data_IF_844109474280
#
_entry.id   IF_844109474280
#
_cell.length_a   1.000
_cell.length_b   1.000
_cell.length_c   1.000
_cell.angle_alpha   90.00
_cell.angle_beta   90.00
_cell.angle_gamma   90.00
#
_symmetry.space_group_name_H-M   'P 1'
#
loop_
_entity.id
_entity.type
_entity.pdbx_description
1 polymer ?
#
# COMPACT_ATOMS: atom_id res chain seq x y z
N UNK A 1 -4.37 -3.53 9.32
CA UNK A 1 -5.23 -3.34 7.58
C UNK A 1 -5.06 -3.83 6.60
N UNK A 2 -5.06 -3.65 6.10
CA UNK A 2 -5.29 -4.73 4.47
C UNK A 2 -4.74 -3.41 3.27
N UNK A 3 -3.58 -3.66 3.10
CA UNK A 3 -3.03 -2.89 1.48
C UNK A 3 -3.19 -3.48 0.16
N UNK A 4 -4.39 -3.06 -0.43
CA UNK A 4 -4.33 -3.37 -1.74
C UNK A 4 -3.42 -2.59 -2.67
N UNK A 5 -2.81 -3.21 -3.76
CA UNK A 5 -1.50 -2.09 -4.31
C UNK A 5 -2.35 -2.65 -6.12
N UNK A 6 -2.84 -1.35 -6.47
CA UNK A 6 -3.69 -1.33 -8.08
C UNK A 6 -2.84 -0.69 -8.57
N UNK A 7 -2.10 -1.01 -10.08
CA UNK A 7 -1.95 -0.65 -11.73
C UNK A 7 -3.19 -0.26 -12.43
N UNK A 8 -2.67 1.09 -13.10
CA UNK A 8 -3.68 1.67 -13.70
C UNK A 8 -2.72 1.37 -15.38
N UNK A 9 -3.00 0.02 -15.85
CA UNK A 9 -2.33 -0.28 -17.47
C UNK A 9 -3.03 0.53 -18.77
N UNK A 10 -3.74 1.56 -18.15
CA UNK A 10 -4.09 2.39 -19.25
C UNK A 10 -3.77 3.77 -19.27
N UNK A 11 -2.85 4.01 -18.49
CA UNK A 11 -1.97 5.48 -18.34
C UNK A 11 -2.95 6.47 -18.70
N UNK A 12 -4.04 6.27 -18.14
CA UNK A 12 -4.70 7.73 -18.11
C UNK A 12 -4.73 8.38 -16.75
N UNK A 13 -3.87 7.54 -15.96
CA UNK A 13 -3.23 7.96 -14.28
C UNK A 13 -4.43 9.24 -13.88
N UNK A 14 -5.93 8.73 -14.09
CA UNK A 14 -6.68 9.91 -13.36
C UNK A 14 -7.17 9.25 -11.98
N UNK A 15 -6.14 10.05 -11.44
CA UNK A 15 -6.25 9.17 -9.56
C UNK A 15 -8.07 9.87 -9.30
N UNK A 16 -8.35 10.50 -9.77
CA UNK A 16 -9.71 11.28 -9.36
C UNK A 16 -10.76 10.03 -9.76
N UNK A 17 -11.07 9.26 -11.05
CA UNK A 17 -11.99 8.58 -11.18
C UNK A 17 -11.28 7.03 -10.13
N UNK A 18 -10.60 6.79 -10.01
CA UNK A 18 -10.39 5.50 -9.40
C UNK A 18 -10.45 5.52 -7.87
N UNK A 19 -10.35 7.02 -7.07
CA UNK A 19 -10.99 7.60 -5.81
C UNK A 19 -12.18 7.41 -5.57
N UNK A 20 -12.74 8.62 -6.44
CA UNK A 20 -14.76 8.21 -6.49
C UNK A 20 -14.96 6.82 -6.80
N UNK A 21 -14.61 6.08 -7.02
CA UNK A 21 -15.07 4.39 -7.59
C UNK A 21 -14.60 4.07 -5.57
N UNK A 22 -13.50 3.90 -5.52
CA UNK A 22 -13.00 3.30 -4.40
C UNK A 22 -13.52 4.18 -2.99
N UNK A 23 -14.08 5.74 -3.28
CA UNK A 23 -14.80 6.20 -1.71
C UNK A 23 -16.13 5.23 -1.84
N UNK A 24 -16.57 4.50 -2.52
CA UNK A 24 -17.59 3.59 -2.05
C UNK A 24 -17.35 2.56 -1.77
N UNK A 25 -16.26 2.06 -1.21
CA UNK A 25 -16.04 0.71 -0.89
C UNK A 25 -15.69 1.04 0.43
N UNK A 26 -15.92 1.89 1.62
CA UNK A 26 -15.71 1.83 3.16
C UNK A 26 -14.30 1.37 3.12
N UNK A 27 -13.19 2.19 2.91
CA UNK A 27 -12.06 2.37 2.88
C UNK A 27 -11.37 3.04 3.84
N UNK A 28 -9.95 2.98 4.61
CA UNK A 28 -9.64 3.71 5.46
C UNK A 28 -9.27 4.89 4.87
N UNK A 29 -7.92 4.74 3.82
CA UNK A 29 -7.96 5.67 3.31
C UNK A 29 -7.30 5.13 1.66
N UNK A 30 -6.54 5.88 1.30
CA UNK A 30 -6.15 6.17 -0.35
C UNK A 30 -4.57 7.02 -0.39
N UNK A 31 -3.52 6.15 -1.33
CA UNK A 31 -2.54 6.78 -1.27
C UNK A 31 -1.88 6.67 -3.19
N UNK A 32 -1.93 7.42 -3.62
CA UNK A 32 -0.95 7.19 -4.51
C UNK A 32 0.40 6.98 -4.74
N UNK A 33 0.86 5.66 -4.68
CA UNK A 33 2.33 5.48 -4.69
C UNK A 33 3.03 6.45 -6.20
N UNK A 34 3.98 7.23 -6.10
CA UNK A 34 4.39 7.90 -7.07
C UNK A 34 6.34 7.60 -6.79
N UNK A 35 6.30 6.67 -6.13
CA UNK A 35 7.88 5.65 -6.39
C UNK A 35 8.33 5.13 -7.23
N UNK A 36 6.81 4.31 -8.00
CA UNK A 36 7.53 3.67 -8.90
C UNK A 36 7.17 3.95 -10.15
N UNK A 37 8.33 4.10 -11.47
CA UNK A 37 8.18 4.81 -12.60
C UNK A 37 7.46 3.94 -13.89
N UNK A 38 6.54 3.20 -13.10
CA UNK A 38 5.43 3.10 -14.20
C UNK A 38 3.85 3.66 -14.08
N UNK A 39 3.77 4.90 -12.86
CA UNK A 39 2.54 5.49 -13.25
C UNK A 39 1.20 4.96 -12.61
N UNK A 40 0.57 5.50 -12.18
CA UNK A 40 -0.80 4.69 -11.78
C UNK A 40 -0.25 4.02 -10.85
N UNK A 41 0.18 3.71 -9.59
CA UNK A 41 0.40 2.73 -8.79
C UNK A 41 -0.41 3.66 -7.46
N UNK A 42 -1.56 2.67 -6.89
CA UNK A 42 -2.29 3.14 -5.97
C UNK A 42 -2.54 1.97 -4.37
N UNK A 43 -2.50 2.36 -3.63
CA UNK A 43 -2.76 1.64 -2.26
C UNK A 43 -3.65 2.04 -2.03
N UNK A 44 -4.65 0.87 -1.90
CA UNK A 44 -6.08 0.88 -1.00
C UNK A 44 -5.95 0.46 0.56
N UNK A 45 -6.26 1.21 1.64
CA UNK A 45 -5.92 0.83 3.15
C UNK A 45 -7.47 0.51 3.36
N UNK A 46 -8.23 -0.57 3.88
CA UNK A 46 -8.88 -1.33 4.54
C UNK A 46 -9.29 -1.96 5.51
N UNK A 47 -10.47 -2.12 6.43
CA UNK A 47 -10.58 -2.85 7.64
C UNK A 47 -10.93 -4.45 7.06
N UNK A 48 -10.21 -5.21 7.83
CA UNK A 48 -10.03 -6.47 7.80
C UNK A 48 -10.98 -7.08 7.33
N UNK A 49 -12.57 -6.78 7.70
CA UNK A 49 -13.60 -7.42 7.24
C UNK A 49 -14.12 -7.00 5.62
N UNK A 50 -13.45 -5.76 4.69
CA UNK A 50 -13.78 -5.57 4.16
C UNK A 50 -12.99 -6.20 3.14
N UNK A 51 -11.90 -6.95 3.20
CA UNK A 51 -11.43 -6.95 2.08
C UNK A 51 -11.72 -7.74 0.97
N UNK A 52 -12.27 -9.13 1.26
CA UNK A 52 -12.50 -9.37 -0.08
C UNK A 52 -14.04 -8.90 -0.64
N UNK A 53 -14.69 -8.00 -0.50
CA UNK A 53 -15.48 -7.13 -0.74
C UNK A 53 -14.32 -5.97 -1.98
N UNK A 54 -13.78 -5.52 -1.24
CA UNK A 54 -12.82 -4.79 -2.28
C UNK A 54 -12.21 -5.15 -3.20
N UNK A 55 -11.29 -6.69 -2.86
CA UNK A 55 -10.52 -7.42 -4.10
C UNK A 55 -11.27 -7.48 -5.03
N UNK A 56 -12.87 -7.91 -4.87
CA UNK A 56 -14.16 -8.43 -6.25
C UNK A 56 -14.07 -7.15 -6.66
N UNK A 57 -14.82 -6.08 -5.57
CA UNK A 57 -14.64 -5.15 -6.93
C UNK A 57 -13.58 -4.27 -8.03
N UNK A 58 -12.76 -4.68 -7.05
CA UNK A 58 -11.22 -4.23 -7.87
C UNK A 58 -11.05 -4.95 -9.21
N UNK A 59 -11.15 -6.39 -9.40
CA UNK A 59 -11.34 -7.35 -10.16
C UNK A 59 -12.09 -7.31 -11.34
N UNK A 60 -13.27 -6.78 -10.74
CA UNK A 60 -14.28 -6.23 -11.55
C UNK A 60 -14.44 -4.86 -12.73
N UNK A 61 -13.15 -4.34 -12.09
CA UNK A 61 -12.86 -3.07 -12.77
C UNK A 61 -11.45 -3.45 -13.87
N UNK A 62 -11.05 -4.90 -13.80
CA UNK A 62 -9.74 -4.78 -14.66
C UNK A 62 -10.60 -4.95 -15.95
N UNK A 63 -11.25 -5.30 -16.65
CA UNK A 63 -11.99 -4.08 -17.75
C UNK A 63 -11.80 -2.66 -18.43
N UNK A 64 -11.28 -2.07 -17.06
CA UNK A 64 -11.29 -0.52 -17.44
C UNK A 64 -9.62 -0.39 -17.43
N UNK A 65 -8.54 -1.28 -17.24
CA UNK A 65 -7.50 -1.13 -17.19
C UNK A 65 -6.87 -0.89 -15.80
N UNK A 66 -7.98 -1.24 -14.85
CA UNK A 66 -7.14 -1.09 -13.02
C UNK A 66 -7.08 -3.06 -12.97
N UNK A 67 -6.08 -3.14 -12.46
CA UNK A 67 -5.58 -4.61 -12.66
C UNK A 67 -4.92 -4.66 -10.59
N UNK A 68 -5.67 -5.37 -10.12
CA UNK A 68 -5.34 -5.93 -8.50
C UNK A 68 -3.05 -6.61 -8.47
N UNK A 69 -2.40 -5.67 -8.26
CA UNK A 69 -1.39 -6.33 -8.56
C UNK A 69 -0.73 -7.04 -6.99
N UNK A 70 -1.20 -6.78 -5.77
CA UNK A 70 -0.97 -7.40 -4.39
C UNK A 70 -2.29 -6.91 -3.65
N UNK A 71 -2.43 -7.83 -2.52
CA UNK A 71 -3.64 -7.54 -1.37
C UNK A 71 -3.05 -8.68 -0.20
N UNK A 72 -2.74 -7.71 0.84
CA UNK A 72 -2.05 -8.25 1.82
C UNK A 72 -2.36 -7.83 3.35
N UNK A 73 -2.27 -8.32 4.49
CA UNK A 73 -2.39 -7.98 5.96
C UNK A 73 -0.99 -7.41 5.92
N UNK A 74 -1.27 -6.18 6.22
CA UNK A 74 -0.50 -5.13 6.84
C UNK A 74 -0.46 -4.45 8.27
N UNK A 75 0.30 -4.06 8.85
CA UNK A 75 0.62 -2.70 9.98
C UNK A 75 0.72 -1.65 9.42
N UNK A 76 -0.32 -0.57 9.80
CA UNK A 76 0.36 0.59 9.14
C UNK A 76 0.50 1.25 10.50
N UNK A 77 0.91 1.91 10.78
CA UNK A 77 1.54 2.79 12.00
C UNK A 77 0.73 4.04 11.82
N UNK A 78 -0.35 4.57 12.81
CA UNK A 78 -0.92 5.41 12.67
C UNK A 78 -0.69 6.92 12.95
N UNK A 79 0.99 6.54 13.69
CA UNK A 79 1.93 8.17 13.82
C UNK A 79 2.96 7.91 13.04
N UNK A 80 3.65 8.71 12.23
CA UNK A 80 5.21 8.89 12.04
C UNK A 80 5.94 9.22 12.99
N UNK A 81 7.34 8.89 13.03
CA UNK A 81 8.20 8.87 13.63
C UNK A 81 8.81 9.88 13.25
N UNK A 82 9.38 11.40 13.63
CA UNK A 82 10.48 11.94 12.69
C UNK A 82 11.53 11.63 12.23
N UNK A 83 11.96 12.01 10.81
CA UNK A 83 13.27 12.12 10.13
C UNK A 83 14.74 11.91 11.17
N UNK A 84 14.90 11.41 11.93
CA UNK A 84 16.30 11.41 13.00
C UNK A 84 17.22 10.89 11.71
N UNK A 85 17.61 11.46 11.29
CA UNK A 85 19.37 11.07 10.56
C UNK A 85 19.89 10.27 10.83
N UNK A 86 21.11 10.06 11.42
CA UNK A 86 21.82 8.79 12.09
C UNK A 86 21.04 7.71 12.88
N UNK A 87 20.13 7.92 13.62
CA UNK A 87 18.82 6.63 13.78
C UNK A 87 18.08 6.40 12.54
N UNK A 88 17.61 6.72 11.45
CA UNK A 88 17.48 6.37 10.18
C UNK A 88 18.02 5.28 9.64
N UNK A 89 20.02 5.53 9.99
CA UNK A 89 20.48 4.64 9.43
C UNK A 89 20.59 3.24 10.41
N UNK A 90 20.63 3.53 11.49
CA UNK A 90 20.83 2.32 12.76
C UNK A 90 19.26 1.70 12.55
N UNK A 91 18.32 2.33 12.24
CA UNK A 91 16.95 1.77 11.92
C UNK A 91 16.94 0.54 10.78
N UNK A 92 17.40 1.44 9.93
CA UNK A 92 17.66 0.63 8.45
C UNK A 92 18.05 -0.49 9.12
N UNK A 93 19.69 -0.62 9.17
CA UNK A 93 20.72 -1.80 9.78
C UNK A 93 19.73 -2.92 10.74
N UNK A 94 19.14 -2.64 12.02
CA UNK A 94 18.40 -3.18 12.44
C UNK A 94 17.25 -3.94 11.84
N UNK A 95 16.63 -3.34 10.83
CA UNK A 95 15.80 -4.30 10.10
C UNK A 95 16.15 -5.38 9.09
N UNK A 96 17.29 -4.95 8.67
CA UNK A 96 17.96 -5.95 7.47
C UNK A 96 18.61 -7.17 8.78
N UNK A 97 19.22 -6.45 9.73
CA UNK A 97 19.42 -7.94 10.64
C UNK A 97 18.39 -8.72 10.99
N UNK A 98 17.26 -8.00 11.08
CA UNK A 98 16.45 -8.82 12.05
C UNK A 98 15.52 -9.35 10.77
N UNK A 99 15.18 -9.47 9.52
CA UNK A 99 14.95 -9.61 7.98
C UNK A 99 15.83 -10.98 7.41
N UNK A 100 17.11 -11.09 7.81
CA UNK A 100 18.10 -12.16 7.87
C UNK A 100 17.74 -12.98 8.69
N UNK A 101 17.06 -12.95 9.61
CA UNK A 101 16.58 -14.16 10.36
C UNK A 101 15.42 -14.78 9.97
N UNK A 102 15.99 -16.14 9.99
CA UNK A 102 14.79 -16.93 8.86
C UNK A 102 13.37 -17.12 10.09
N UNK A 103 13.08 -17.34 11.23
CA UNK A 103 12.38 -17.16 11.62
C UNK A 103 11.35 -16.02 11.74
N UNK A 104 11.75 -14.50 11.13
CA UNK A 104 10.58 -13.30 10.88
C UNK A 104 10.40 -13.41 9.63
N UNK A 105 9.02 -13.26 9.87
CA UNK A 105 8.06 -13.06 8.29
C UNK A 105 8.38 -11.77 7.77
N UNK A 106 8.28 -10.97 8.82
CA UNK A 106 7.97 -9.30 8.22
C UNK A 106 8.07 -8.25 9.20
N UNK A 107 8.72 -7.57 9.16
CA UNK A 107 9.32 -6.34 10.21
C UNK A 107 8.31 -4.69 10.06
N UNK A 108 8.15 -4.45 10.67
CA UNK A 108 7.16 -3.47 10.38
C UNK A 108 7.59 -2.00 11.33
N UNK A 109 8.46 -0.76 10.75
CA UNK A 109 8.86 0.65 11.55
C UNK A 109 7.90 1.58 11.23
N UNK A 110 7.54 2.22 11.70
CA UNK A 110 6.83 3.53 11.77
C UNK A 110 7.69 4.80 11.02
N UNK A 111 9.22 4.87 11.34
CA UNK A 111 10.15 5.41 9.93
C UNK A 111 9.64 5.12 8.35
N UNK A 112 9.26 6.22 7.85
CA UNK A 112 9.16 5.90 6.38
C UNK A 112 10.38 5.68 5.92
N UNK A 113 10.79 4.97 4.87
CA UNK A 113 11.94 4.51 4.16
C UNK A 113 11.38 5.36 2.71
N UNK A 114 11.42 6.24 2.49
CA UNK A 114 11.67 7.11 1.49
C UNK A 114 13.03 7.80 0.66
#
# INVERSE_FOLDING_TARGET
CLTVEVVDEAGDGDFSKFEEFVLNLDVIDLKQDNSSNLGGVFRVYCQPSNLAELQTAIENKKASGITLRSSELTYVPVDSSPDGGELQNQVQELVQDLEDIEDITKVWTTQDSS
#
